data_IF_180751462376
#
_entry.id   IF_180751462376
#
_cell.length_a   1.000
_cell.length_b   1.000
_cell.length_c   1.000
_cell.angle_alpha   90.00
_cell.angle_beta   90.00
_cell.angle_gamma   90.00
#
_symmetry.space_group_name_H-M   'P 1'
#
loop_
_entity.id
_entity.type
_entity.pdbx_description
1 polymer ?
#
# COMPACT_ATOMS: atom_id res chain seq x y z
N UNK A 1 21.25 0.79 4.09
CA UNK A 1 19.79 0.38 3.72
C UNK A 1 19.45 0.09 2.65
N UNK A 2 18.84 -1.30 2.11
CA UNK A 2 18.68 -1.69 0.70
C UNK A 2 17.30 -1.39 0.71
N UNK A 3 16.64 -1.28 -0.43
CA UNK A 3 15.17 -0.57 -1.22
C UNK A 3 15.31 -1.46 -2.65
N UNK A 4 14.34 -2.05 -2.61
CA UNK A 4 13.83 -3.22 -3.70
C UNK A 4 12.65 -2.66 -4.03
N UNK A 5 12.25 -2.69 -5.46
CA UNK A 5 10.65 -2.37 -6.28
C UNK A 5 10.40 -3.09 -7.24
N UNK A 6 9.18 -4.19 -7.14
CA UNK A 6 9.16 -5.28 -8.15
C UNK A 6 7.67 -4.72 -8.49
N UNK A 7 7.61 -4.96 -9.76
CA UNK A 7 6.30 -4.96 -11.00
C UNK A 7 6.19 -6.04 -11.16
N UNK A 8 4.73 -6.35 -11.45
CA UNK A 8 4.16 -7.17 -12.58
C UNK A 8 4.85 -7.30 -13.66
N UNK A 9 4.53 -8.27 -14.73
CA UNK A 9 4.82 -8.39 -15.92
C UNK A 9 3.71 -7.01 -16.84
N UNK A 10 3.17 -6.66 -16.79
CA UNK A 10 1.90 -5.59 -16.84
C UNK A 10 1.49 -4.49 -15.83
N UNK A 11 0.99 -3.73 -16.80
CA UNK A 11 -0.31 -2.57 -16.62
C UNK A 11 -1.13 -3.09 -15.93
N UNK A 12 -1.36 -3.05 -14.44
CA UNK A 12 -2.44 -3.10 -13.20
C UNK A 12 -3.17 -2.21 -13.15
N UNK A 13 -4.99 -2.63 -13.62
CA UNK A 13 -5.92 -1.02 -14.03
C UNK A 13 -6.59 -1.10 -12.39
N UNK A 14 -6.72 -0.53 -11.62
CA UNK A 14 -7.86 0.46 -10.40
C UNK A 14 -7.88 1.68 -10.74
N UNK A 15 -9.24 1.81 -10.07
CA UNK A 15 -10.32 2.97 -10.24
C UNK A 15 -10.25 3.72 -8.79
N UNK A 16 -9.34 4.33 -9.20
CA UNK A 16 -8.59 5.22 -7.65
C UNK A 16 -8.16 6.91 -8.14
N UNK A 17 -8.49 7.90 -6.82
CA UNK A 17 -7.53 9.40 -6.95
C UNK A 17 -6.61 8.70 -7.31
N UNK A 18 -5.76 8.87 -8.10
CA UNK A 18 -4.15 9.00 -8.35
C UNK A 18 -3.47 9.66 -7.34
N UNK A 19 -3.21 11.06 -6.96
CA UNK A 19 -2.79 12.02 -5.67
C UNK A 19 -3.10 11.12 -4.52
N UNK A 20 -4.31 10.51 -4.45
CA UNK A 20 -4.53 9.79 -2.82
C UNK A 20 -3.79 8.52 -2.89
N UNK A 21 -3.84 7.73 -4.13
CA UNK A 21 -3.08 6.79 -4.01
C UNK A 21 -1.51 6.49 -4.10
N UNK A 22 -0.85 7.87 -4.99
CA UNK A 22 0.70 8.50 -4.81
C UNK A 22 0.85 8.33 -3.61
N UNK A 23 0.03 9.39 -2.68
CA UNK A 23 0.30 9.82 -1.01
C UNK A 23 0.18 8.40 -0.53
N UNK A 24 -0.75 7.38 -0.40
CA UNK A 24 -1.09 6.22 0.56
C UNK A 24 0.40 5.21 0.06
N UNK A 25 1.03 4.91 -0.73
CA UNK A 25 1.96 4.35 -1.51
C UNK A 25 3.08 5.08 -0.80
N UNK A 26 3.33 6.24 -0.85
CA UNK A 26 4.60 6.88 -0.07
C UNK A 26 4.86 6.71 1.19
N UNK A 27 3.32 7.04 1.86
CA UNK A 27 3.29 6.51 3.61
C UNK A 27 3.53 5.77 3.97
N UNK A 28 3.20 4.40 3.30
CA UNK A 28 4.05 2.89 3.55
C UNK A 28 5.13 2.84 2.99
N UNK A 29 6.22 3.27 2.12
CA UNK A 29 7.30 3.47 2.06
C UNK A 29 7.95 4.05 3.15
N UNK A 30 7.49 5.47 3.21
CA UNK A 30 8.23 5.85 4.31
C UNK A 30 8.17 5.39 5.64
N UNK A 31 7.19 4.82 6.24
CA UNK A 31 6.69 3.49 7.33
C UNK A 31 7.46 2.93 7.49
N UNK A 32 7.77 1.82 6.51
CA UNK A 32 8.96 1.12 6.32
C UNK A 32 10.53 1.58 6.48
N UNK A 33 10.42 2.33 5.57
CA UNK A 33 12.26 3.31 6.00
C UNK A 33 12.36 3.08 7.46
N UNK A 34 11.53 4.16 8.25
CA UNK A 34 11.95 4.56 9.54
C UNK A 34 11.61 3.17 10.43
N UNK A 35 10.84 2.09 10.18
CA UNK A 35 10.60 0.83 11.23
C UNK A 35 12.41 0.07 10.57
N UNK A 36 12.65 0.05 9.68
CA UNK A 36 14.02 -0.63 9.07
C UNK A 36 14.89 -0.35 9.32
N UNK A 37 15.35 1.43 9.91
CA UNK A 37 16.44 1.55 10.33
C UNK A 37 17.35 1.75 9.83
N UNK A 38 18.72 1.95 10.30
CA UNK A 38 20.13 2.08 9.46
C UNK A 38 20.37 0.51 9.20
N UNK A 39 20.87 -0.35 8.07
CA UNK A 39 21.32 -1.73 7.89
C UNK A 39 20.21 -2.43 7.80
N UNK A 40 18.67 -1.75 7.71
CA UNK A 40 17.53 -2.54 7.22
C UNK A 40 16.94 -2.41 5.54
N UNK A 41 16.49 -3.39 5.19
CA UNK A 41 16.08 -3.12 3.76
C UNK A 41 14.42 -3.37 3.91
N UNK A 42 13.85 -3.25 2.94
CA UNK A 42 12.65 -2.42 2.40
C UNK A 42 12.20 -3.04 1.27
N UNK A 43 11.38 -3.66 0.76
CA UNK A 43 10.71 -4.27 -0.61
C UNK A 43 9.24 -3.74 -0.66
N UNK A 44 8.97 -3.29 -1.91
CA UNK A 44 7.98 -2.67 -2.41
C UNK A 44 7.50 -3.85 -3.79
N UNK A 45 6.39 -4.43 -3.54
CA UNK A 45 6.02 -5.22 -4.80
C UNK A 45 4.65 -5.26 -5.55
N UNK A 46 4.50 -4.89 -6.65
CA UNK A 46 2.96 -5.19 -7.06
C UNK A 46 2.48 -6.40 -7.33
N UNK A 47 1.14 -6.53 -6.34
CA UNK A 47 0.83 -8.31 -6.17
C UNK A 47 -0.18 -8.23 -7.13
N UNK A 48 -0.37 -8.78 -8.07
CA UNK A 48 -1.50 -8.87 -9.42
C UNK A 48 -2.19 -9.88 -8.79
N UNK A 49 -3.43 -10.21 -8.98
CA UNK A 49 -4.52 -11.36 -8.63
C UNK A 49 -5.73 -11.06 -9.75
N UNK A 50 -6.27 -12.37 -9.65
CA UNK A 50 -7.76 -12.05 -10.47
C UNK A 50 -8.41 -11.18 -10.15
N UNK A 51 -9.19 -11.26 -9.20
CA UNK A 51 -10.55 -9.46 -8.59
C UNK A 51 -9.51 -8.50 -8.02
N UNK A 52 -8.33 -8.58 -7.77
CA UNK A 52 -7.72 -7.40 -7.21
C UNK A 52 -6.26 -7.25 -7.29
N UNK A 53 -5.80 -5.92 -6.78
CA UNK A 53 -4.19 -5.41 -6.93
C UNK A 53 -4.15 -5.09 -5.88
N UNK A 54 -2.73 -5.08 -5.16
CA UNK A 54 -2.40 -4.88 -3.86
C UNK A 54 -0.58 -4.30 -4.01
N UNK A 55 -0.41 -3.13 -3.86
CA UNK A 55 0.65 -2.91 -3.18
C UNK A 55 1.04 -3.34 -1.38
N UNK A 56 2.41 -4.31 -1.86
CA UNK A 56 2.43 -5.10 -0.42
C UNK A 56 4.04 -4.02 -0.55
N UNK A 57 4.20 -3.79 0.82
CA UNK A 57 5.32 -2.94 1.17
C UNK A 57 5.93 -3.79 2.55
N UNK A 58 7.24 -4.55 2.67
CA UNK A 58 7.72 -5.37 3.58
C UNK A 58 9.12 -4.82 4.20
N UNK A 59 9.33 -4.86 5.14
CA UNK A 59 10.42 -4.08 5.59
C UNK A 59 11.11 -4.82 6.59
N UNK A 60 12.09 -5.22 7.02
CA UNK A 60 13.01 -5.78 8.10
C UNK A 60 13.73 -5.25 9.57
N UNK A 61 12.19 -4.16 9.66
CA UNK A 61 12.26 -3.69 11.21
C UNK A 61 11.30 -4.27 12.10
N UNK A 62 11.20 -2.89 13.11
CA UNK A 62 10.59 -3.78 14.33
C UNK A 62 8.72 -4.36 13.86
N UNK A 63 8.54 -4.77 14.68
CA UNK A 63 6.92 -4.84 14.26
C UNK A 63 6.40 -3.69 14.63
N UNK A 64 4.92 -3.20 14.28
CA UNK A 64 4.35 -2.56 14.29
C UNK A 64 4.11 -2.42 15.72
N UNK A 65 4.21 -2.07 16.96
CA UNK A 65 3.28 -1.83 18.30
C UNK A 65 2.12 -2.17 18.18
N UNK A 66 1.44 -3.38 18.78
CA UNK A 66 -0.12 -3.85 18.79
C UNK A 66 -1.12 -3.14 18.38
N UNK A 67 -1.43 -2.47 17.34
CA UNK A 67 -2.95 -1.50 16.97
C UNK A 67 -3.59 -2.54 17.38
N UNK A 68 -4.21 -3.85 17.72
CA UNK A 68 -5.19 -4.42 17.93
C UNK A 68 -6.70 -3.50 18.91
N UNK A 69 -7.75 -2.86 17.90
CA UNK A 69 -8.19 -2.62 18.34
C UNK A 69 -7.93 -0.98 18.87
N UNK A 70 -7.54 -0.12 18.20
CA UNK A 70 -8.17 0.93 18.54
C UNK A 70 -8.95 1.84 17.11
N UNK A 71 -9.80 2.67 18.09
CA UNK A 71 -11.14 3.28 17.45
C UNK A 71 -10.28 4.33 16.39
N UNK A 72 -10.86 4.48 15.30
CA UNK A 72 -10.62 5.40 14.45
C UNK A 72 -10.39 6.95 15.21
N UNK A 73 -10.79 7.34 16.50
CA UNK A 73 -10.15 8.55 16.97
C UNK A 73 -8.68 8.38 17.44
N UNK A 74 -7.89 7.45 17.91
CA UNK A 74 -7.22 6.95 18.46
C UNK A 74 -5.38 7.25 17.78
N UNK A 75 -6.02 6.96 16.40
CA UNK A 75 -4.61 6.86 15.19
C UNK A 75 -4.67 8.59 15.22
N UNK A 76 -5.67 9.31 14.99
CA UNK A 76 -5.75 10.78 14.85
C UNK A 76 -4.72 11.29 15.79
N UNK A 77 -5.13 10.80 17.45
CA UNK A 77 -4.27 11.61 18.38
C UNK A 77 -2.85 11.30 18.63
N UNK A 78 -2.49 10.37 18.09
CA UNK A 78 -0.61 10.24 18.15
C UNK A 78 -0.34 11.28 16.95
N UNK A 79 -1.04 12.27 16.74
CA UNK A 79 -0.39 13.45 15.99
C UNK A 79 0.98 13.75 16.98
N UNK A 80 1.05 13.73 18.08
CA UNK A 80 2.55 14.18 18.97
C UNK A 80 3.71 14.04 18.27
N UNK A 81 3.67 12.77 17.73
CA UNK A 81 4.98 11.82 17.21
C UNK A 81 5.13 11.60 15.70
N UNK A 82 4.21 11.86 14.88
CA UNK A 82 4.79 11.20 12.90
C UNK A 82 4.58 10.03 12.73
N UNK A 83 4.09 9.05 14.05
CA UNK A 83 4.06 7.59 13.06
C UNK A 83 2.39 7.16 13.19
N UNK A 84 1.57 8.30 13.55
CA UNK A 84 0.03 7.64 13.40
C UNK A 84 -0.79 8.20 11.89
N UNK A 85 -0.01 9.45 11.24
CA UNK A 85 -0.72 9.60 10.15
C UNK A 85 -0.85 8.92 8.74
N UNK A 86 0.25 8.30 8.57
CA UNK A 86 0.65 7.46 7.34
C UNK A 86 -0.15 6.26 6.91
N UNK A 87 -0.73 5.67 8.42
CA UNK A 87 -1.41 4.64 7.63
C UNK A 87 -2.76 4.30 7.97
N UNK A 88 -2.89 5.73 8.51
CA UNK A 88 -3.91 6.08 8.58
C UNK A 88 -4.87 7.11 7.11
N UNK A 89 -4.14 7.51 6.67
CA UNK A 89 -4.34 7.71 5.23
C UNK A 89 -4.17 6.53 4.31
N UNK A 90 -3.03 5.86 4.16
CA UNK A 90 -2.73 4.98 3.61
C UNK A 90 -4.40 3.89 3.16
N UNK A 91 -4.75 3.78 4.71
CA UNK A 91 -6.41 3.28 4.87
C UNK A 91 -7.14 3.85 4.63
N UNK A 92 -7.32 5.33 4.52
CA UNK A 92 -8.01 5.84 4.25
C UNK A 92 -8.83 5.69 3.06
N UNK A 93 -7.43 5.52 2.29
CA UNK A 93 -7.44 5.87 0.39
C UNK A 93 -8.16 4.34 0.13
N UNK A 94 -7.33 3.18 1.00
CA UNK A 94 -8.09 1.87 0.36
C UNK A 94 -9.13 1.63 0.65
N UNK A 95 -10.06 1.97 1.75
CA UNK A 95 -11.31 1.65 2.62
C UNK A 95 -12.38 3.23 1.30
N UNK A 96 -11.88 3.84 0.84
CA UNK A 96 -12.54 5.39 -0.12
C UNK A 96 -12.64 4.71 -1.26
N UNK A 97 -11.66 3.92 -1.67
CA UNK A 97 -11.87 2.92 -3.20
C UNK A 97 -12.15 1.28 -2.96
N UNK A 98 -13.24 0.98 -1.86
CA UNK A 98 -13.77 0.01 -2.12
C UNK A 98 -12.55 -1.92 -1.34
N UNK A 99 -11.24 -0.94 -0.89
CA UNK A 99 -10.34 -1.68 -0.98
C UNK A 99 -9.69 -2.40 0.74
N UNK A 100 -8.96 -2.44 1.27
CA UNK A 100 -8.53 -3.01 2.69
C UNK A 100 -6.78 -2.38 2.82
N UNK A 101 -6.75 -2.58 4.01
CA UNK A 101 -5.21 -2.63 4.18
C UNK A 101 -5.00 -3.16 5.33
N UNK A 102 -4.03 -3.59 5.13
CA UNK A 102 -3.68 -5.18 6.08
C UNK A 102 -2.19 -5.24 6.56
N UNK A 103 -1.56 -5.93 7.05
CA UNK A 103 -0.60 -6.26 7.63
C UNK A 103 -0.15 -7.56 8.42
N UNK A 104 0.84 -8.04 7.97
CA UNK A 104 1.26 -9.51 8.78
C UNK A 104 2.79 -8.86 9.39
N UNK A 105 3.52 -10.24 9.87
CA UNK A 105 5.18 -10.51 10.41
C UNK A 105 4.77 -11.84 9.80
N UNK A 106 5.62 -12.18 8.76
CA UNK A 106 6.13 -13.33 8.24
C UNK A 106 7.40 -13.23 7.42
N UNK A 107 8.37 -14.26 7.70
CA UNK A 107 9.87 -14.52 7.91
C UNK A 107 10.54 -13.45 8.35
N UNK A 108 10.58 -13.25 9.60
CA UNK A 108 11.27 -12.23 10.24
C UNK A 108 10.62 -10.61 9.90
N UNK A 109 10.16 -10.48 8.46
CA UNK A 109 9.76 -8.93 8.27
C UNK A 109 8.26 -8.66 8.53
N UNK A 110 7.70 -7.37 8.33
CA UNK A 110 6.95 -6.51 8.26
C UNK A 110 6.37 -6.38 7.29
N UNK A 111 5.15 -6.65 6.92
CA UNK A 111 4.07 -6.78 5.44
C UNK A 111 3.33 -5.71 5.60
N UNK A 112 2.81 -4.80 5.06
CA UNK A 112 1.96 -4.05 4.59
C UNK A 112 1.33 -4.34 3.45
N UNK A 113 -0.09 -4.49 3.25
CA UNK A 113 -0.65 -4.89 1.60
C UNK A 113 -2.02 -3.86 1.89
N UNK A 114 -1.44 -2.75 1.25
CA UNK A 114 -3.36 -1.58 0.54
C UNK A 114 -3.38 -2.41 -0.96
N UNK A 115 -4.82 -3.44 -0.70
CA UNK A 115 -5.32 -4.01 -1.72
C UNK A 115 -6.91 -3.02 -1.99
N UNK A 116 -6.99 -3.09 -3.46
CA UNK A 116 -7.85 -2.45 -4.56
C UNK A 116 -8.62 -3.45 -5.48
N UNK A 117 -9.70 -3.33 -5.59
CA UNK A 117 -10.94 -4.07 -6.67
C UNK A 117 -9.43 -3.20 -7.95
N UNK A 118 -10.08 -4.56 -8.71
CA UNK A 118 -9.71 -4.09 -10.19
C UNK A 118 -10.37 -3.26 -10.80
N UNK A 119 -9.96 -2.21 -11.37
CA UNK A 119 -10.92 -2.02 -12.73
C UNK A 119 -11.18 -3.50 -13.63
N UNK A 120 -12.23 -3.24 -14.52
CA UNK A 120 -12.47 -4.23 -15.52
C UNK A 120 -10.87 -3.47 -16.78
N UNK A 121 -10.41 -4.58 -17.49
CA UNK A 121 -8.99 -3.88 -18.58
C UNK A 121 -10.39 -3.05 -19.58
N UNK A 122 -9.63 -2.19 -19.69
CA UNK A 122 -10.53 -1.14 -20.99
C UNK A 122 -10.88 -1.96 -22.13
N UNK A 123 -11.60 -1.61 -22.22
CA UNK A 123 -12.51 -2.70 -23.92
C UNK A 123 -11.60 -2.41 -24.81
N UNK A 124 -11.15 -3.54 -25.31
CA UNK A 124 -9.81 -3.26 -26.75
C UNK A 124 -10.58 -2.12 -27.38
N UNK A 125 -9.82 -1.13 -27.71
CA UNK A 125 -10.32 0.31 -28.61
C UNK A 125 -11.09 -0.27 -29.70
N UNK A 126 -12.08 0.03 -30.07
CA UNK A 126 -12.37 -0.37 -31.55
C UNK A 126 -11.31 0.17 -32.59
N UNK A 127 -11.20 -1.18 -33.48
CA UNK A 127 -10.23 -0.69 -34.60
C UNK A 127 -10.86 1.30 -35.29
N UNK A 128 -9.58 1.32 -35.51
CA UNK A 128 -10.31 3.00 -36.03
C UNK A 128 -10.96 2.98 -37.52
N UNK A 129 -11.90 3.43 -37.45
CA UNK A 129 -13.27 3.21 -38.77
C UNK A 129 -12.43 4.13 -39.79
N UNK A 130 -12.30 2.99 -40.74
CA UNK A 130 -11.89 3.31 -42.09
C UNK A 130 -12.65 4.65 -42.69
N UNK A 131 -11.77 5.24 -43.13
CA UNK A 131 -12.44 6.53 -43.94
C UNK A 131 -12.21 6.26 -45.40
#
# INVERSE_FOLDING_TARGET
>A
MAIDVRGGPGPVGVTAEESGLRAASLNLALNAIEAAGAGGSVRMELVDGPETAAIEVADTGRAPPRAGRLPVRALLHRQARGVGLGLALARHVAERNGGSLRWDRLGGETRFRLTLPRSPAPAPEPPPEAA
#
